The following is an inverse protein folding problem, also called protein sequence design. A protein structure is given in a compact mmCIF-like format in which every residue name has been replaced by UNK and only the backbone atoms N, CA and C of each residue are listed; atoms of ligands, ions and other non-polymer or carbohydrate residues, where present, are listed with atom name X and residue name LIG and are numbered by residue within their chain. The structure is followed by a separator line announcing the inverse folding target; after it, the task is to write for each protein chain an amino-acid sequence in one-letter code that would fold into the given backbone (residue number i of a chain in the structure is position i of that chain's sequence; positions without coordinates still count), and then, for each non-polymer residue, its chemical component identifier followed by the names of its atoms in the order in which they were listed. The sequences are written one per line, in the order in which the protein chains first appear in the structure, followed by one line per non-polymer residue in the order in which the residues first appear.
data_IF_229397580375
#
_entry.id   IF_229397580375
#
_cell.length_a   1.000
_cell.length_b   1.000
_cell.length_c   1.000
_cell.angle_alpha   90.00
_cell.angle_beta   90.00
_cell.angle_gamma   90.00
#
_symmetry.space_group_name_H-M   'P 1'
#
loop_
_entity.id
_entity.type
_entity.pdbx_description
1 polymer ?
#
# COMPACT_ATOMS: atom_id res chain seq x y z
N UNK A 1 6.40 2.52 -11.94
CA UNK A 1 5.78 3.78 -11.43
C UNK A 1 4.45 4.24 -12.24
N UNK A 2 4.38 4.00 -13.18
CA UNK A 2 3.62 5.40 -14.33
C UNK A 2 2.02 4.50 -14.56
N UNK A 3 1.90 3.31 -14.85
CA UNK A 3 0.96 2.57 -15.56
C UNK A 3 0.11 2.29 -14.28
N UNK A 4 0.80 1.55 -13.07
CA UNK A 4 0.11 1.29 -12.14
C UNK A 4 -0.84 2.37 -11.66
N UNK A 5 0.37 3.59 -11.54
CA UNK A 5 -0.76 5.36 -11.03
C UNK A 5 -2.47 5.16 -11.95
N UNK A 6 -2.19 4.97 -13.44
CA UNK A 6 -3.43 4.87 -14.13
C UNK A 6 -4.33 3.77 -14.22
N UNK A 7 -3.60 2.73 -13.88
CA UNK A 7 -4.46 1.84 -13.23
C UNK A 7 -5.52 2.06 -12.48
N UNK A 8 -4.90 2.25 -11.01
CA UNK A 8 -5.53 2.94 -9.75
C UNK A 8 -6.31 4.03 -9.94
N UNK A 9 -5.79 5.04 -10.67
CA UNK A 9 -6.84 6.01 -11.02
C UNK A 9 -7.93 6.13 -11.32
N UNK A 10 -8.07 5.23 -12.62
CA UNK A 10 -8.99 4.89 -13.74
C UNK A 10 -9.03 6.14 -14.47
N UNK A 11 -8.13 6.75 -14.24
CA UNK A 11 -8.39 8.21 -14.95
C UNK A 11 -6.98 8.61 -15.79
N UNK A 12 -6.61 8.63 -17.12
CA UNK A 12 -5.53 9.29 -17.81
C UNK A 12 -5.17 10.63 -17.18
N UNK A 13 -6.05 11.79 -17.02
CA UNK A 13 -5.85 13.02 -16.10
C UNK A 13 -5.45 12.76 -14.90
N UNK A 14 -6.66 12.31 -14.18
CA UNK A 14 -5.94 11.50 -12.49
C UNK A 14 -4.58 11.44 -12.64
N UNK A 15 -3.96 10.54 -13.35
CA UNK A 15 -2.70 9.66 -13.06
C UNK A 15 -2.17 10.35 -13.84
N UNK A 16 -1.80 11.86 -14.84
CA UNK A 16 -0.67 12.74 -15.51
C UNK A 16 -1.06 13.79 -14.36
N UNK A 17 -2.25 14.49 -13.47
CA UNK A 17 -1.43 15.19 -12.56
C UNK A 17 -1.21 14.85 -11.37
N UNK A 18 -1.35 13.09 -10.68
CA UNK A 18 -0.63 12.40 -9.55
C UNK A 18 0.73 12.03 -9.93
N UNK A 19 1.07 12.14 -11.17
CA UNK A 19 2.55 11.96 -11.84
C UNK A 19 3.42 13.09 -12.46
N UNK A 20 2.79 14.59 -12.44
CA UNK A 20 3.24 15.37 -12.55
C UNK A 20 3.87 15.40 -14.31
N UNK A 21 2.89 14.42 -14.96
CA UNK A 21 3.02 14.40 -16.39
C UNK A 21 2.18 14.44 -17.04
N UNK A 22 2.57 14.36 -18.58
CA UNK A 22 1.32 14.73 -19.60
C UNK A 22 0.41 13.79 -20.31
N UNK A 23 -0.74 14.04 -19.95
CA UNK A 23 -1.62 12.78 -20.69
C UNK A 23 -1.48 12.39 -21.97
N UNK A 24 -0.91 12.73 -22.88
CA UNK A 24 -0.08 12.35 -23.99
C UNK A 24 0.88 11.46 -23.94
N UNK A 25 1.92 11.52 -23.11
CA UNK A 25 2.95 10.87 -22.26
C UNK A 25 2.77 9.21 -21.82
N UNK A 26 1.45 9.93 -21.03
CA UNK A 26 0.95 8.19 -20.35
C UNK A 26 0.40 7.52 -21.23
N UNK A 27 -0.82 8.15 -22.06
CA UNK A 27 -1.44 7.92 -22.88
C UNK A 27 -0.48 6.88 -24.24
N UNK A 28 0.79 7.25 -24.09
CA UNK A 28 1.57 6.84 -25.22
C UNK A 28 2.82 5.45 -25.05
N UNK A 29 2.61 5.66 -23.54
CA UNK A 29 3.34 4.85 -22.50
C UNK A 29 2.78 3.34 -22.39
N UNK A 30 1.45 3.53 -21.93
CA UNK A 30 0.24 2.17 -22.34
C UNK A 30 0.09 1.96 -22.94
N UNK A 31 0.15 2.37 -24.39
CA UNK A 31 0.23 2.46 -25.75
C UNK A 31 1.44 1.01 -26.10
N UNK A 32 2.69 1.29 -25.82
CA UNK A 32 3.67 0.66 -26.35
C UNK A 32 4.03 -0.15 -25.11
N UNK A 33 3.12 0.06 -24.12
CA UNK A 33 3.20 -1.90 -22.82
C UNK A 33 1.93 -2.47 -23.70
N UNK A 34 1.21 -2.20 -24.22
CA UNK A 34 0.02 -2.74 -25.06
C UNK A 34 0.59 -3.52 -25.84
N UNK A 35 1.43 -3.03 -26.84
CA UNK A 35 2.32 -3.64 -27.69
C UNK A 35 2.92 -4.28 -28.01
N UNK A 36 4.01 -4.53 -26.49
CA UNK A 36 4.84 -4.93 -26.21
C UNK A 36 4.27 -6.62 -25.88
N UNK A 37 3.16 -6.12 -24.91
CA UNK A 37 2.37 -7.66 -24.49
C UNK A 37 1.41 -8.28 -25.33
N UNK A 38 1.40 -7.36 -26.67
CA UNK A 38 0.08 -8.34 -27.82
C UNK A 38 -0.85 -8.20 -27.42
N UNK A 39 -1.18 -7.58 -26.05
CA UNK A 39 -3.08 -7.34 -25.76
C UNK A 39 -3.08 -6.01 -24.85
N UNK A 40 -4.11 -5.87 -24.97
CA UNK A 40 -5.16 -4.80 -24.86
C UNK A 40 -5.23 -4.70 -23.25
N UNK A 41 -4.84 -3.81 -22.39
CA UNK A 41 -4.98 -3.86 -20.42
C UNK A 41 -5.99 -2.95 -19.95
N UNK A 42 -6.89 -2.02 -21.09
CA UNK A 42 -7.09 -1.19 -20.74
C UNK A 42 -8.43 -0.80 -22.34
N UNK A 43 -9.95 -0.81 -21.67
CA UNK A 43 -10.65 -0.65 -22.54
C UNK A 43 -11.21 1.06 -22.29
N UNK A 44 -11.51 2.06 -23.06
CA UNK A 44 -11.77 3.08 -23.52
C UNK A 44 -13.16 3.04 -23.26
N UNK A 45 -14.05 3.29 -22.49
CA UNK A 45 -15.26 3.30 -22.70
C UNK A 45 -15.49 5.49 -22.73
N UNK A 46 -16.34 5.79 -22.98
CA UNK A 46 -16.96 7.40 -22.84
C UNK A 46 -17.06 7.76 -21.19
N UNK A 47 -17.38 6.98 -20.29
CA UNK A 47 -17.83 6.99 -18.74
C UNK A 47 -16.25 6.96 -18.07
N UNK A 48 -15.79 5.70 -18.13
CA UNK A 48 -14.62 5.34 -17.68
C UNK A 48 -13.48 4.37 -18.00
N UNK A 49 -12.56 4.59 -17.75
CA UNK A 49 -11.63 3.50 -18.37
C UNK A 49 -12.08 2.00 -17.19
N UNK A 50 -11.95 1.03 -17.85
CA UNK A 50 -11.81 -0.22 -18.09
C UNK A 50 -11.39 -1.14 -18.06
N UNK A 51 -10.92 -2.28 -17.07
CA UNK A 51 -9.83 -3.35 -17.15
C UNK A 51 -10.13 -4.29 -18.32
N UNK A 52 -9.27 -4.99 -18.63
CA UNK A 52 -9.72 -6.05 -19.50
C UNK A 52 -9.17 -7.35 -18.56
N UNK A 53 -9.23 -8.81 -18.87
CA UNK A 53 -8.74 -9.48 -18.15
C UNK A 53 -7.51 -9.70 -17.66
N UNK A 54 -6.90 -9.79 -18.65
CA UNK A 54 -5.22 -9.22 -19.09
C UNK A 54 -4.73 -8.32 -18.32
N UNK A 55 -5.34 -7.13 -18.34
CA UNK A 55 -5.55 -6.06 -17.15
C UNK A 55 -5.56 -6.24 -16.02
N UNK A 56 -6.82 -6.97 -15.87
CA UNK A 56 -6.57 -7.25 -14.52
C UNK A 56 -5.49 -7.69 -13.52
N UNK A 57 -4.97 -9.21 -14.42
CA UNK A 57 -3.69 -9.77 -14.33
C UNK A 57 -2.98 -9.49 -14.08
N UNK A 58 -2.26 -8.39 -15.27
CA UNK A 58 -1.21 -7.69 -15.20
C UNK A 58 -1.13 -7.04 -13.81
N UNK A 59 -1.91 -6.09 -13.71
CA UNK A 59 -1.96 -5.32 -12.47
C UNK A 59 -1.64 -5.82 -11.09
N UNK A 60 -2.81 -6.97 -10.84
CA UNK A 60 -2.44 -7.81 -9.47
C UNK A 60 -0.71 -8.27 -9.49
N UNK A 61 -0.20 -8.81 -10.73
CA UNK A 61 1.50 -8.96 -10.53
C UNK A 61 2.19 -7.42 -10.32
N UNK A 62 1.63 -6.65 -11.14
CA UNK A 62 2.65 -5.27 -10.95
C UNK A 62 2.51 -4.30 -9.52
N UNK A 63 1.28 -4.67 -8.65
CA UNK A 63 1.08 -4.31 -7.23
C UNK A 63 1.99 -5.35 -6.10
N UNK A 64 1.91 -6.77 -6.73
CA UNK A 64 3.09 -7.80 -6.03
C UNK A 64 4.85 -6.97 -6.13
N UNK A 65 5.04 -7.09 -7.71
CA UNK A 65 6.43 -6.45 -7.88
C UNK A 65 6.34 -5.16 -7.15
N UNK A 66 5.63 -4.67 -7.08
CA UNK A 66 6.09 -3.00 -6.80
C UNK A 66 6.26 -2.95 -5.50
N UNK A 67 5.58 -3.94 -4.11
CA UNK A 67 5.72 -3.90 -2.93
C UNK A 67 7.20 -5.13 -2.71
N UNK A 68 7.24 -5.70 -3.41
CA UNK A 68 8.55 -6.55 -3.06
C UNK A 68 10.00 -5.03 -3.71
N UNK A 69 9.67 -4.88 -4.76
CA UNK A 69 10.91 -3.72 -5.08
C UNK A 69 11.05 -2.26 -3.62
N UNK A 70 10.08 -2.29 -3.32
CA UNK A 70 9.88 -1.30 -1.95
C UNK A 70 10.28 -2.29 -0.51
N UNK A 71 10.28 -2.84 -0.46
CA UNK A 71 10.63 -4.32 0.39
C UNK A 71 12.27 -4.01 0.38
N UNK A 72 12.96 -4.62 -0.74
CA UNK A 72 14.00 -4.45 -1.31
C UNK A 72 14.89 -3.11 -0.99
N UNK A 73 14.27 -2.07 -1.63
CA UNK A 73 14.86 -0.40 -0.82
C UNK A 73 14.49 -0.56 0.55
N UNK A 74 13.44 -0.98 1.36
CA UNK A 74 13.57 -0.79 2.58
C UNK A 74 14.82 -1.14 3.49
N UNK A 75 15.14 -2.77 2.87
CA UNK A 75 16.07 -3.38 3.58
C UNK A 75 17.75 -2.59 3.18
N UNK A 76 17.68 -2.02 1.68
CA UNK A 76 18.78 -1.69 1.49
C UNK A 76 18.97 -0.79 2.21
N UNK A 77 18.05 0.31 2.57
CA UNK A 77 18.03 1.66 3.36
C UNK A 77 18.24 1.27 4.68
N UNK A 78 17.97 0.39 5.08
CA UNK A 78 17.83 -0.45 6.40
C UNK A 78 19.75 -0.39 6.90
N UNK A 79 19.97 -1.23 5.73
CA UNK A 79 21.79 -0.74 5.89
C UNK A 79 22.58 0.54 6.26
N UNK A 80 21.87 1.23 5.56
CA UNK A 80 22.34 2.72 5.93
C UNK A 80 22.01 3.40 6.68
N UNK A 81 21.59 3.20 8.07
CA UNK A 81 21.49 3.81 9.25
C UNK A 81 19.86 4.70 9.41
N UNK A 82 18.78 4.15 10.03
CA UNK A 82 17.64 4.69 10.26
C UNK A 82 16.18 4.80 9.64
N UNK A 83 14.89 3.69 9.89
CA UNK A 83 14.27 3.58 9.20
C UNK A 83 13.28 4.56 9.08
N UNK A 84 12.60 4.87 7.81
CA UNK A 84 11.94 6.02 7.15
C UNK A 84 11.12 5.51 6.34
N UNK A 85 10.10 6.27 5.88
CA UNK A 85 8.71 5.79 4.78
C UNK A 85 7.70 6.11 5.63
N UNK A 86 6.12 5.95 4.46
CA UNK A 86 5.21 5.60 5.42
C UNK A 86 4.63 4.66 6.06
N UNK A 87 4.10 4.42 7.09
CA UNK A 87 3.49 2.98 7.71
C UNK A 87 2.07 3.60 8.43
N UNK A 88 1.13 2.55 7.66
CA UNK A 88 -0.28 2.75 7.97
C UNK A 88 -0.92 1.98 8.85
N UNK A 89 -1.48 1.67 9.82
CA UNK A 89 -1.26 0.69 10.99
C UNK A 89 -2.91 1.09 11.35
N UNK A 90 -3.79 -0.37 11.45
CA UNK A 90 -4.78 -0.43 11.96
C UNK A 90 -4.87 -1.17 13.76
N UNK A 91 -5.74 -0.31 14.48
CA UNK A 91 -5.63 -1.12 15.87
C UNK A 91 -7.28 -1.00 15.83
N UNK A 92 -7.52 -1.90 17.33
CA UNK A 92 -8.81 -1.31 18.02
C UNK A 92 -8.37 -0.32 18.86
N UNK A 93 -9.51 0.60 19.23
CA UNK A 93 -9.60 1.63 20.37
C UNK A 93 -8.92 1.67 21.44
N UNK A 94 -9.40 0.52 22.11
CA UNK A 94 -9.07 0.07 23.41
C UNK A 94 -7.31 -0.47 23.47
N UNK A 95 -6.92 -0.63 22.73
CA UNK A 95 -5.45 -1.00 22.39
C UNK A 95 -4.44 0.67 22.80
N UNK A 96 -5.11 1.76 21.60
CA UNK A 96 -4.47 3.01 21.95
C UNK A 96 -4.61 3.50 23.40
N UNK A 97 -5.43 3.34 24.18
CA UNK A 97 -5.94 4.11 25.55
C UNK A 97 -5.52 3.00 26.48
N UNK A 98 -5.32 1.68 26.21
CA UNK A 98 -4.24 0.75 27.51
C UNK A 98 -2.83 1.28 27.41
N UNK A 99 -2.17 1.78 26.91
CA UNK A 99 -0.63 2.11 26.97
C UNK A 99 0.13 1.44 25.58
N UNK A 100 -0.63 1.12 24.48
CA UNK A 100 0.09 1.14 23.45
C UNK A 100 0.15 2.38 22.31
N UNK A 101 -0.39 3.60 22.90
CA UNK A 101 -0.55 4.88 22.06
C UNK A 101 0.92 5.29 22.75
N UNK A 102 1.59 5.11 24.02
CA UNK A 102 2.51 5.65 24.15
C UNK A 102 3.76 5.04 23.41
N UNK A 103 3.95 3.60 23.62
CA UNK A 103 4.82 3.20 21.91
C UNK A 103 4.78 3.47 20.69
N UNK A 104 3.78 4.05 20.32
CA UNK A 104 3.80 4.85 19.11
C UNK A 104 3.98 5.70 19.12
N UNK A 105 3.95 7.01 19.83
CA UNK A 105 4.33 8.36 20.53
C UNK A 105 5.93 7.90 20.58
N UNK A 106 6.61 7.15 21.52
CA UNK A 106 7.91 6.68 21.56
C UNK A 106 8.49 5.92 20.78
N UNK A 107 7.79 5.50 19.80
CA UNK A 107 8.47 5.08 18.25
C UNK A 107 8.97 6.28 17.37
N UNK A 108 7.58 7.32 17.13
CA UNK A 108 7.67 8.14 16.16
C UNK A 108 8.63 8.93 16.81
N UNK A 109 8.58 9.33 17.86
CA UNK A 109 10.31 10.11 18.55
C UNK A 109 11.40 9.50 17.99
N UNK A 110 11.73 8.15 18.42
CA UNK A 110 12.69 7.53 18.01
C UNK A 110 13.37 7.36 17.00
N UNK A 111 12.27 7.50 15.76
CA UNK A 111 11.74 7.21 14.23
C UNK A 111 11.22 8.63 13.27
N UNK A 112 12.01 9.92 13.52
CA UNK A 112 11.20 10.97 12.85
C UNK A 112 11.03 10.86 11.91
N UNK A 113 11.71 10.14 10.88
CA UNK A 113 11.66 9.88 9.59
C UNK A 113 10.61 8.90 8.68
N UNK A 114 9.64 8.44 9.91
CA UNK A 114 8.73 7.71 9.40
C UNK A 114 7.27 8.70 9.56
N UNK A 115 6.48 8.99 8.53
CA UNK A 115 5.26 9.04 8.77
C UNK A 115 4.26 8.03 9.17
N UNK A 116 3.63 8.07 10.19
CA UNK A 116 2.86 6.77 11.14
C UNK A 116 1.54 7.33 10.76
N UNK A 117 0.49 6.76 10.45
CA UNK A 117 -0.73 6.95 10.27
C UNK A 117 -1.51 5.95 10.63
N UNK A 118 -1.97 6.30 12.21
CA UNK A 118 -2.90 5.45 13.00
C UNK A 118 -4.30 4.88 12.95
N UNK A 119 -5.21 4.32 12.44
CA UNK A 119 -5.99 4.09 11.92
C UNK A 119 -6.79 3.05 13.18
N UNK A 120 -7.56 4.18 14.24
CA UNK A 120 -8.69 2.89 15.17
C UNK A 120 -9.74 2.62 14.97
N UNK A 121 -9.98 1.52 14.25
CA UNK A 121 -10.90 0.31 14.03
C UNK A 121 -10.84 -0.95 14.78
N UNK A 122 -11.93 -0.83 14.66
CA UNK A 122 -12.39 -2.70 15.40
C UNK A 122 -12.76 -3.41 14.90
N UNK A 123 -12.98 -2.96 12.95
CA UNK A 123 -13.61 -3.72 12.19
C UNK A 123 -12.45 -4.45 11.91
N UNK A 124 -12.74 -5.85 10.98
CA UNK A 124 -11.64 -6.49 10.17
C UNK A 124 -12.00 -6.11 9.00
N UNK A 125 -11.59 -5.06 8.65
CA UNK A 125 -11.35 -3.92 7.61
C UNK A 125 -10.56 -5.08 6.25
N UNK A 126 -10.45 -5.02 4.96
CA UNK A 126 -9.61 -6.15 3.98
C UNK A 126 -7.90 -5.13 4.19
N UNK A 127 -7.52 -5.10 4.49
CA UNK A 127 -6.18 -4.97 4.66
C UNK A 127 -5.57 -4.39 3.56
N UNK A 128 -5.70 -5.17 2.58
CA UNK A 128 -4.57 -4.98 1.20
C UNK A 128 -5.30 -4.44 0.29
N UNK A 129 -6.06 -4.23 0.86
CA UNK A 129 -7.60 -2.92 -0.87
C UNK A 129 -6.83 -1.58 0.26
N UNK A 130 -7.11 -1.25 1.14
CA UNK A 130 -6.79 -0.09 1.98
C UNK A 130 -5.32 0.34 2.21
N UNK A 131 -4.41 -0.43 1.90
CA UNK A 131 -2.78 0.06 2.15
C UNK A 131 -2.33 -0.07 3.05
N UNK A 132 -2.82 -0.75 4.52
CA UNK A 132 -2.58 -1.06 5.62
C UNK A 132 -0.96 -2.29 5.42
N UNK A 133 -0.15 -1.37 6.01
CA UNK A 133 1.09 -2.26 6.04
C UNK A 133 0.86 -3.09 7.54
N UNK A 134 0.70 -2.88 9.01
CA UNK A 134 0.25 -3.59 9.61
C UNK A 134 -1.15 -3.53 10.63
N UNK A 135 -2.11 -4.76 11.02
CA UNK A 135 -2.84 -4.87 11.42
C UNK A 135 -2.88 -5.62 13.03
N UNK A 136 -2.98 -4.76 13.81
CA UNK A 136 -2.92 -5.17 15.86
C UNK A 136 -4.44 -5.77 16.13
N UNK A 137 -4.63 -6.79 16.42
CA UNK A 137 -5.95 -6.84 17.04
C UNK A 137 -5.65 -7.32 18.20
N UNK A 138 -6.77 -7.92 19.13
CA UNK A 138 -6.77 -8.51 20.35
C UNK A 138 -7.49 -9.28 20.67
N UNK A 139 -7.25 -11.06 20.57
CA UNK A 139 -8.56 -12.21 20.49
C UNK A 139 -7.69 -13.51 19.79
N UNK A 140 -8.03 -14.40 19.81
CA UNK A 140 -7.96 -15.34 18.44
C UNK A 140 -7.70 -15.56 17.28
N UNK A 141 -6.42 -15.49 16.29
CA UNK A 141 -6.50 -15.15 14.70
C UNK A 141 -7.95 -16.55 13.86
N UNK A 142 -8.14 -15.60 13.41
CA UNK A 142 -8.54 -16.89 12.55
C UNK A 142 -7.42 -17.06 11.45
N UNK A 143 -7.71 -18.42 10.49
CA UNK A 143 -6.79 -18.76 9.94
C UNK A 143 -6.93 -17.30 8.73
N UNK A 144 -6.00 -16.90 8.37
CA UNK A 144 -5.84 -15.30 7.46
C UNK A 144 -5.09 -15.76 6.36
N UNK A 145 -4.75 -15.05 5.39
CA UNK A 145 -3.45 -15.26 4.61
C UNK A 145 -1.78 -14.38 4.76
N UNK A 146 -2.16 -13.83 6.15
CA UNK A 146 -1.35 -12.75 6.75
C UNK A 146 -0.22 -13.50 7.44
N UNK A 147 0.65 -13.14 7.59
CA UNK A 147 2.03 -13.21 8.25
C UNK A 147 1.71 -12.81 10.05
N UNK A 148 1.75 -13.92 11.24
CA UNK A 148 0.90 -13.36 12.03
C UNK A 148 1.79 -13.76 13.37
N UNK A 149 2.72 -12.77 13.75
CA UNK A 149 3.56 -12.70 15.46
C UNK A 149 2.42 -12.22 16.52
N UNK A 150 2.61 -13.35 17.59
CA UNK A 150 2.34 -12.98 18.90
C UNK A 150 2.87 -11.69 19.50
N UNK A 151 2.80 -10.77 19.66
CA UNK A 151 3.07 -10.26 21.02
C UNK A 151 3.41 -10.30 22.40
N UNK A 152 4.11 -10.29 23.12
CA UNK A 152 4.20 -10.37 24.35
C UNK A 152 3.55 -9.26 25.04
N UNK A 153 2.39 -9.93 25.90
CA UNK A 153 1.38 -8.90 26.76
C UNK A 153 2.17 -7.04 27.53
N UNK A 154 1.22 -6.40 26.78
CA UNK A 154 2.42 -5.70 27.63
C UNK A 154 2.19 -5.39 29.12
N UNK A 155 3.12 -5.26 30.24
CA UNK A 155 2.88 -5.29 31.58
C UNK A 155 2.40 -3.95 31.37
N UNK A 156 1.51 -3.57 32.31
CA UNK A 156 1.07 -2.24 33.23
C UNK A 156 2.16 -2.15 34.45
N UNK A 157 2.61 -0.98 33.98
CA UNK A 157 3.53 -0.37 35.69
C UNK A 157 2.19 0.50 36.27
#
# INVERSE_FOLDING_TARGET
MNILTLMETGSFTAAADKLGLSKSFISKKNWFLEEDLGTRLLYRTTRKLSFSDEGSQFYKHCKVIMAEAENARAEVMDSQGAPRGNIRITMPQSLIISGFGQLLIDFQLQYPEIDLEVIASGRIEDLVEEGINIALRVGQLEDSSLISAKSKPLSKN
#
